data_IF_754292693893
#
_entry.id   IF_754292693893
#
_cell.length_a   1.000
_cell.length_b   1.000
_cell.length_c   1.000
_cell.angle_alpha   90.00
_cell.angle_beta   90.00
_cell.angle_gamma   90.00
#
_symmetry.space_group_name_H-M   'P 1'
#
loop_
_entity.id
_entity.type
_entity.pdbx_description
1 polymer ?
#
# COMPACT_ATOMS: atom_id res chain seq x y z
N UNK A 1 -41.41 -28.43 -8.96
CA UNK A 1 -40.95 -28.82 -7.68
C UNK A 1 -39.69 -28.59 -8.45
N UNK A 2 -38.35 -27.86 -8.14
CA UNK A 2 -37.30 -27.25 -8.80
C UNK A 2 -35.94 -28.04 -7.62
N UNK A 3 -35.32 -28.91 -7.99
CA UNK A 3 -34.21 -29.33 -7.48
C UNK A 3 -33.07 -28.25 -6.68
N UNK A 4 -33.36 -28.03 -5.69
CA UNK A 4 -31.97 -27.16 -4.90
C UNK A 4 -30.18 -27.84 -5.49
N UNK A 5 -30.13 -27.68 -6.45
CA UNK A 5 -28.45 -27.39 -6.57
C UNK A 5 -27.81 -27.29 -5.84
N UNK A 6 -27.05 -28.27 -4.90
CA UNK A 6 -26.18 -28.33 -4.10
C UNK A 6 -25.00 -28.10 -4.77
N UNK A 7 -24.02 -27.06 -3.91
CA UNK A 7 -22.61 -26.86 -4.37
C UNK A 7 -21.90 -27.61 -4.25
N UNK A 8 -21.02 -27.84 -4.75
CA UNK A 8 -19.82 -29.13 -4.81
C UNK A 8 -19.05 -28.99 -3.79
N UNK A 9 -18.73 -30.04 -2.47
CA UNK A 9 -17.63 -29.58 -1.47
C UNK A 9 -16.40 -29.20 -1.87
N UNK A 10 -15.89 -29.08 -1.07
CA UNK A 10 -14.47 -28.32 -1.10
C UNK A 10 -13.44 -29.00 -0.68
N UNK A 11 -12.10 -29.46 -1.87
CA UNK A 11 -11.07 -30.32 -1.72
C UNK A 11 -10.38 -30.00 -0.72
N UNK A 12 -9.63 -31.02 -0.68
CA UNK A 12 -8.43 -31.20 0.24
C UNK A 12 -7.58 -29.98 0.16
N UNK A 13 -7.32 -29.66 -1.36
CA UNK A 13 -6.38 -28.68 -1.41
C UNK A 13 -7.06 -27.61 -0.71
N UNK A 14 -8.12 -27.13 -1.32
CA UNK A 14 -9.27 -26.20 -1.49
C UNK A 14 -9.00 -25.86 0.29
N UNK A 15 -8.91 -26.77 1.09
CA UNK A 15 -9.13 -26.57 2.58
C UNK A 15 -7.54 -26.02 3.29
N UNK A 16 -6.88 -26.59 2.27
CA UNK A 16 -4.95 -26.09 2.63
C UNK A 16 -5.08 -24.91 2.18
N UNK A 17 -5.62 -24.56 1.22
CA UNK A 17 -5.23 -22.99 1.13
C UNK A 17 -6.08 -21.74 1.67
N UNK A 18 -7.25 -22.31 1.95
CA UNK A 18 -7.87 -21.68 3.31
C UNK A 18 -7.66 -21.44 4.48
N UNK A 19 -6.69 -22.18 4.96
CA UNK A 19 -6.20 -22.24 6.11
C UNK A 19 -5.01 -21.41 6.37
N UNK A 20 -4.11 -21.63 4.57
CA UNK A 20 -2.68 -20.87 4.71
C UNK A 20 -3.03 -19.24 4.67
N UNK A 21 -4.35 -19.28 4.24
CA UNK A 21 -4.80 -17.83 3.87
C UNK A 21 -5.37 -17.04 5.20
N UNK A 22 -5.89 -18.20 6.07
CA UNK A 22 -6.79 -17.71 7.34
C UNK A 22 -5.33 -17.43 8.47
N UNK A 23 -4.46 -17.96 8.33
CA UNK A 23 -3.25 -17.55 9.02
C UNK A 23 -2.45 -16.56 8.32
N UNK A 24 -2.40 -16.18 7.47
CA UNK A 24 -1.76 -15.00 6.92
C UNK A 24 -2.07 -13.66 6.81
N UNK A 25 -3.63 -13.97 7.06
CA UNK A 25 -4.16 -12.55 7.15
C UNK A 25 -4.63 -11.70 8.82
N UNK A 26 -4.61 -13.23 9.42
CA UNK A 26 -4.75 -13.41 10.66
C UNK A 26 -3.34 -12.60 11.65
N UNK A 27 -2.37 -13.10 11.10
CA UNK A 27 -0.55 -12.81 11.34
C UNK A 27 -0.49 -11.54 11.11
N UNK A 28 -0.63 -10.84 10.14
CA UNK A 28 -0.50 -9.20 9.96
C UNK A 28 -0.98 -8.85 10.85
N UNK A 29 -1.93 -8.78 11.73
CA UNK A 29 -2.61 -7.47 12.41
C UNK A 29 -2.39 -8.20 14.11
N UNK A 30 -1.60 -9.55 14.33
CA UNK A 30 -0.70 -9.82 15.56
C UNK A 30 0.42 -9.62 15.57
N UNK A 31 1.71 -9.84 14.30
CA UNK A 31 2.40 -8.89 14.22
C UNK A 31 2.86 -7.45 14.37
N UNK A 32 1.31 -6.72 13.79
CA UNK A 32 1.90 -5.70 13.62
C UNK A 32 1.43 -4.93 15.37
N UNK A 33 0.64 -5.48 16.29
CA UNK A 33 0.14 -5.50 17.56
C UNK A 33 1.42 -5.54 18.48
N UNK A 34 2.12 -6.84 18.13
CA UNK A 34 2.54 -7.42 19.67
C UNK A 34 4.24 -7.44 19.14
N UNK A 35 4.44 -7.06 17.45
CA UNK A 35 5.86 -7.42 17.19
C UNK A 35 5.96 -8.85 16.55
N UNK A 36 7.30 -9.21 15.82
CA UNK A 36 7.76 -10.55 15.74
C UNK A 36 8.01 -10.95 17.05
N UNK A 37 8.40 -10.41 18.00
CA UNK A 37 9.24 -11.10 19.24
C UNK A 37 7.77 -11.47 20.33
N UNK A 38 6.41 -10.66 20.57
CA UNK A 38 5.81 -10.59 21.48
C UNK A 38 4.78 -11.46 20.27
N UNK A 39 4.76 -11.61 19.08
CA UNK A 39 3.40 -12.70 18.95
C UNK A 39 4.47 -14.37 19.08
N UNK A 40 3.51 -14.98 19.44
CA UNK A 40 3.85 -16.21 20.05
C UNK A 40 3.26 -17.40 18.94
N UNK A 41 3.45 -18.15 18.51
CA UNK A 41 3.11 -19.15 17.34
C UNK A 41 1.39 -19.73 18.33
N UNK A 42 1.40 -19.77 19.37
CA UNK A 42 -0.17 -20.18 19.75
C UNK A 42 -0.97 -19.15 19.69
N UNK A 43 -0.60 -18.20 20.16
CA UNK A 43 -1.61 -16.59 19.85
C UNK A 43 -2.17 -16.68 18.23
N UNK A 44 -0.89 -16.89 17.21
CA UNK A 44 -1.10 -16.77 15.50
C UNK A 44 -1.86 -17.57 15.33
N UNK A 45 -1.98 -18.87 16.11
CA UNK A 45 -2.99 -20.02 15.52
C UNK A 45 -4.39 -20.16 16.03
N UNK A 46 -4.68 -19.52 17.28
CA UNK A 46 -5.65 -19.21 17.99
C UNK A 46 -6.49 -18.05 17.50
N UNK A 47 -5.66 -16.46 17.31
CA UNK A 47 -6.43 -15.70 16.38
C UNK A 47 -6.59 -16.38 15.15
N UNK A 48 -5.98 -17.28 14.34
CA UNK A 48 -6.67 -17.51 12.86
C UNK A 48 -7.37 -18.46 13.09
N UNK A 49 -7.92 -19.49 14.51
CA UNK A 49 -9.25 -20.38 14.64
C UNK A 49 -8.50 -21.71 13.58
N UNK A 50 -6.78 -21.99 13.53
CA UNK A 50 -6.39 -23.20 12.91
C UNK A 50 -5.66 -23.85 14.15
N UNK A 51 -5.46 -24.90 13.57
CA UNK A 51 -4.18 -25.88 14.30
C UNK A 51 -2.59 -25.55 14.64
N UNK A 52 -1.68 -25.26 15.81
CA UNK A 52 -0.77 -24.45 15.75
C UNK A 52 0.16 -25.66 15.31
N UNK A 53 -0.02 -26.60 14.51
CA UNK A 53 0.99 -27.77 13.61
C UNK A 53 1.04 -26.80 12.41
N UNK A 54 0.06 -26.21 11.62
CA UNK A 54 -0.14 -25.65 10.30
C UNK A 54 1.02 -24.41 10.56
N UNK A 55 1.44 -24.36 11.34
CA UNK A 55 2.79 -22.80 11.36
C UNK A 55 3.81 -23.94 10.64
N UNK A 56 4.47 -24.81 11.70
CA UNK A 56 5.45 -25.28 10.93
C UNK A 56 5.20 -25.51 9.68
N UNK A 57 4.33 -26.89 9.25
CA UNK A 57 3.44 -27.72 8.51
C UNK A 57 4.00 -26.66 6.82
N UNK A 58 3.08 -25.49 6.99
CA UNK A 58 2.97 -24.14 5.75
C UNK A 58 4.42 -23.08 5.69
N UNK A 59 4.79 -22.98 6.81
CA UNK A 59 5.80 -21.74 6.99
C UNK A 59 7.13 -22.08 7.78
N UNK A 60 7.24 -23.29 8.19
CA UNK A 60 8.62 -23.78 8.84
C UNK A 60 8.79 -23.08 10.02
N UNK A 61 8.35 -22.49 10.37
CA UNK A 61 8.12 -21.54 11.81
C UNK A 61 7.65 -20.62 11.79
N UNK A 62 7.84 -19.49 13.12
CA UNK A 62 7.57 -18.10 12.90
C UNK A 62 7.87 -17.19 12.27
N UNK A 63 9.39 -17.19 12.03
CA UNK A 63 10.03 -16.80 10.47
C UNK A 63 9.62 -16.50 9.37
N UNK A 64 9.50 -17.75 9.31
CA UNK A 64 8.58 -18.05 7.77
C UNK A 64 7.28 -17.50 7.60
N UNK A 65 6.29 -17.51 8.85
CA UNK A 65 5.01 -17.24 8.73
C UNK A 65 5.18 -15.39 8.71
N UNK A 66 6.21 -14.91 9.33
CA UNK A 66 6.37 -13.57 9.90
C UNK A 66 6.72 -12.69 8.07
N UNK A 67 7.65 -13.25 7.21
CA UNK A 67 8.05 -13.40 6.05
C UNK A 67 7.05 -13.14 4.75
N UNK A 68 6.07 -14.82 5.06
CA UNK A 68 4.88 -14.69 4.28
C UNK A 68 3.62 -13.80 4.49
N UNK A 69 3.61 -13.27 5.68
CA UNK A 69 2.65 -12.30 6.02
C UNK A 69 3.09 -11.08 5.23
N UNK A 70 4.29 -10.70 5.62
CA UNK A 70 4.89 -9.62 5.00
C UNK A 70 4.58 -9.41 3.57
N UNK A 71 5.06 -10.66 2.77
CA UNK A 71 4.62 -10.88 1.11
C UNK A 71 3.19 -11.02 0.81
N UNK A 72 1.73 -11.06 1.20
CA UNK A 72 0.70 -11.73 1.80
C UNK A 72 0.16 -10.43 1.41
N UNK A 73 0.97 -9.51 2.56
CA UNK A 73 0.22 -8.05 2.66
C UNK A 73 0.73 -7.07 1.23
N UNK A 74 1.84 -7.11 1.03
CA UNK A 74 2.54 -6.94 -0.24
C UNK A 74 1.35 -6.93 -1.35
N UNK A 75 1.33 -8.64 -1.33
CA UNK A 75 0.13 -9.14 -2.50
C UNK A 75 -1.33 -8.05 -2.21
N UNK A 76 -1.76 -7.96 -1.18
CA UNK A 76 -3.18 -7.23 -0.78
C UNK A 76 -2.57 -5.34 -1.48
N UNK A 77 -1.55 -5.19 -1.27
CA UNK A 77 -1.46 -3.52 -1.53
C UNK A 77 -1.67 -3.29 -3.01
N UNK A 78 -1.04 -4.52 -3.29
CA UNK A 78 -0.49 -4.71 -5.10
C UNK A 78 -2.25 -5.09 -5.70
N UNK A 79 -3.22 -5.36 -5.16
CA UNK A 79 -4.33 -5.69 -5.45
C UNK A 79 -5.08 -4.67 -5.76
N UNK A 80 -4.81 -3.71 -4.52
CA UNK A 80 -6.11 -2.23 -4.19
C UNK A 80 -5.40 -1.15 -5.65
N UNK A 81 -3.87 -1.43 -5.90
CA UNK A 81 -3.48 -0.46 -6.85
C UNK A 81 -3.07 -1.06 -8.59
N UNK A 82 -3.79 -2.23 -8.86
CA UNK A 82 -3.44 -2.80 -9.64
C UNK A 82 -3.80 -2.28 -11.18
N UNK A 83 -5.09 -2.17 -11.08
CA UNK A 83 -5.45 -1.01 -12.23
C UNK A 83 -4.93 -0.21 -12.66
N UNK A 84 -4.67 1.22 -11.93
CA UNK A 84 -3.60 2.52 -11.82
C UNK A 84 -2.61 1.98 -12.22
N UNK A 85 -1.73 1.46 -11.71
CA UNK A 85 -0.48 0.56 -11.42
C UNK A 85 -0.57 0.08 -13.45
N UNK A 86 -1.18 -0.74 -13.81
CA UNK A 86 -1.18 -1.40 -15.15
C UNK A 86 -1.87 -0.53 -16.03
N UNK A 87 -2.49 0.78 -15.72
CA UNK A 87 -3.04 2.09 -16.92
C UNK A 87 -2.00 2.97 -17.12
N UNK A 88 -1.00 3.39 -15.63
CA UNK A 88 0.29 4.17 -15.82
C UNK A 88 1.69 3.04 -16.50
N UNK A 89 1.73 1.91 -16.18
CA UNK A 89 2.34 1.45 -17.21
C UNK A 89 2.21 0.77 -18.52
N UNK A 90 1.10 0.53 -19.36
CA UNK A 90 0.75 0.76 -20.38
C UNK A 90 0.94 1.95 -21.13
N UNK A 91 0.47 3.08 -20.75
CA UNK A 91 1.19 4.48 -20.87
C UNK A 91 2.42 4.55 -21.35
N UNK A 92 2.98 4.49 -20.29
CA UNK A 92 4.48 4.46 -20.60
C UNK A 92 5.05 3.85 -21.48
N UNK A 93 4.88 2.08 -21.78
CA UNK A 93 5.42 1.52 -22.66
C UNK A 93 4.69 2.20 -24.10
N UNK A 94 3.55 2.42 -24.01
CA UNK A 94 2.91 3.25 -25.42
C UNK A 94 3.78 4.39 -26.32
N UNK A 95 4.11 5.29 -25.00
CA UNK A 95 4.85 6.47 -25.42
C UNK A 95 5.94 6.11 -25.68
N UNK A 96 6.81 5.54 -24.80
CA UNK A 96 8.37 5.10 -25.48
C UNK A 96 8.18 3.97 -26.68
N UNK A 97 6.92 2.82 -27.38
CA UNK A 97 6.95 2.58 -28.62
C UNK A 97 6.79 3.86 -29.62
N UNK A 98 6.31 5.03 -29.34
CA UNK A 98 6.18 6.52 -30.49
C UNK A 98 7.14 7.03 -30.44
N UNK A 99 8.33 6.94 -29.35
CA UNK A 99 9.32 7.88 -29.05
C UNK A 99 8.76 8.86 -28.67
N UNK A 100 8.05 9.48 -27.83
CA UNK A 100 7.24 10.77 -27.02
C UNK A 100 7.35 10.51 -25.34
N UNK A 101 7.27 11.58 -24.81
CA UNK A 101 7.32 12.18 -24.17
C UNK A 101 6.20 12.24 -23.35
N UNK A 102 5.52 11.91 -22.58
CA UNK A 102 4.39 12.13 -21.65
C UNK A 102 4.34 13.29 -21.38
N UNK A 103 3.26 14.66 -21.42
CA UNK A 103 2.96 15.74 -21.12
C UNK A 103 2.79 15.98 -19.37
N UNK A 104 3.15 17.49 -19.13
CA UNK A 104 3.34 17.61 -17.75
C UNK A 104 1.27 17.67 -17.47
N UNK A 105 0.84 18.15 -18.04
CA UNK A 105 -0.59 18.20 -17.61
C UNK A 105 -0.89 16.46 -17.47
N UNK A 106 -0.99 15.32 -18.59
CA UNK A 106 -0.69 14.20 -18.38
C UNK A 106 -0.66 13.75 -16.91
N UNK A 107 0.68 13.80 -17.10
CA UNK A 107 1.76 13.39 -15.64
C UNK A 107 1.04 14.07 -14.38
N UNK A 108 0.36 15.25 -13.97
CA UNK A 108 -0.47 15.57 -13.06
C UNK A 108 -1.51 14.98 -13.15
N UNK A 109 -2.46 14.46 -13.98
CA UNK A 109 -3.99 14.04 -13.97
C UNK A 109 -3.69 12.85 -13.37
N UNK A 110 -2.54 11.84 -14.28
CA UNK A 110 -2.07 10.26 -13.58
C UNK A 110 -1.17 10.59 -12.04
N UNK A 111 -0.95 11.35 -11.52
CA UNK A 111 -0.49 11.63 -10.43
C UNK A 111 -1.53 11.79 -9.27
N UNK A 112 -2.64 12.75 -9.69
CA UNK A 112 -3.70 13.09 -8.98
C UNK A 112 -4.45 11.65 -8.56
N UNK A 113 -4.72 11.20 -10.09
CA UNK A 113 -5.21 9.89 -9.55
C UNK A 113 -4.63 8.78 -8.68
N UNK A 114 -3.57 8.76 -8.66
CA UNK A 114 -2.52 7.90 -8.07
C UNK A 114 -2.71 8.36 -6.68
N UNK A 115 -2.25 9.64 -5.84
CA UNK A 115 -2.37 10.13 -4.86
C UNK A 115 -3.89 9.93 -4.48
N UNK A 116 -5.24 9.98 -4.95
CA UNK A 116 -6.63 9.79 -4.37
C UNK A 116 -6.84 8.49 -4.63
N UNK A 117 -6.27 7.44 -4.76
CA UNK A 117 -6.22 6.09 -4.61
C UNK A 117 -5.40 5.78 -3.44
N UNK A 118 -3.94 5.73 -3.18
CA UNK A 118 -3.43 5.89 -2.36
C UNK A 118 -3.90 6.51 -0.85
N UNK A 119 -5.05 7.77 -0.84
CA UNK A 119 -4.85 8.17 0.55
C UNK A 119 -6.57 7.56 0.85
N UNK A 120 -7.59 7.09 -0.40
CA UNK A 120 -8.16 6.18 0.17
C UNK A 120 -8.15 4.84 0.86
N UNK A 121 -7.08 4.15 0.50
CA UNK A 121 -6.38 3.10 0.88
C UNK A 121 -5.93 3.30 2.87
N UNK A 122 -5.30 4.28 2.52
CA UNK A 122 -4.42 4.97 3.80
C UNK A 122 -5.51 5.59 4.90
N UNK A 123 -6.69 5.79 4.61
CA UNK A 123 -7.42 5.97 5.58
C UNK A 123 -8.86 5.23 5.85
N UNK A 124 -8.84 4.01 4.84
CA UNK A 124 -9.36 3.30 5.27
C UNK A 124 -9.41 2.14 6.68
N UNK A 125 -10.21 1.94 7.13
CA UNK A 125 -10.36 0.75 8.29
C UNK A 125 -9.78 -0.21 8.17
N UNK A 126 -9.74 -0.81 7.67
CA UNK A 126 -9.17 -2.23 6.87
C UNK A 126 -7.25 -1.86 6.91
N UNK A 127 -7.05 -1.01 6.36
CA UNK A 127 -5.71 -0.90 6.56
C UNK A 127 -5.11 -0.22 8.10
N UNK A 128 -5.98 -0.09 8.82
CA UNK A 128 -5.32 -0.36 10.22
C UNK A 128 -4.12 -1.10 10.43
N UNK A 129 -4.86 -2.66 10.59
CA UNK A 129 -3.35 -3.30 10.94
C UNK A 129 -2.45 -3.74 9.75
N UNK A 130 -2.31 -3.55 8.70
CA UNK A 130 -1.21 -3.22 7.55
C UNK A 130 -0.63 -2.28 7.95
N UNK A 131 -1.17 -0.25 7.91
CA UNK A 131 -0.07 0.26 9.02
C UNK A 131 0.33 0.25 10.26
N UNK A 132 0.12 -0.64 10.67
CA UNK A 132 0.76 -1.04 12.12
C UNK A 132 2.36 -2.13 11.52
N UNK A 133 1.77 -2.89 11.01
CA UNK A 133 3.26 -3.67 10.12
C UNK A 133 3.88 -3.12 9.89
N UNK A 134 3.72 -2.24 8.53
CA UNK A 134 4.73 -1.18 7.69
C UNK A 134 5.30 -0.14 8.55
N UNK A 135 4.59 0.56 9.35
CA UNK A 135 5.63 1.35 10.38
C UNK A 135 5.99 0.68 11.36
N UNK A 136 6.09 -0.48 12.40
CA UNK A 136 7.04 -1.34 12.69
C UNK A 136 8.16 -1.56 11.96
N UNK A 137 8.29 -2.08 10.62
CA UNK A 137 9.56 -2.19 9.85
C UNK A 137 10.20 -0.96 9.07
N UNK A 138 9.23 -0.10 9.47
CA UNK A 138 10.32 0.80 9.14
C UNK A 138 10.91 1.54 9.96
N UNK A 139 10.58 1.54 11.61
CA UNK A 139 11.30 1.67 12.52
C UNK A 139 12.65 0.80 13.32
N UNK A 140 11.96 -0.31 12.75
CA UNK A 140 12.91 -1.63 12.99
C UNK A 140 13.01 -2.63 11.76
N UNK A 141 13.70 -1.94 10.88
CA UNK A 141 13.81 -2.74 9.67
C UNK A 141 14.08 -4.32 9.38
N UNK A 142 13.25 -5.30 9.16
CA UNK A 142 14.15 -7.35 9.20
C UNK A 142 13.88 -7.11 7.33
N UNK A 143 13.80 -8.59 7.31
CA UNK A 143 13.82 -9.11 5.86
C UNK A 143 12.30 -8.80 5.15
N UNK A 144 11.15 -8.54 6.56
CA UNK A 144 10.21 -8.48 5.69
C UNK A 144 9.96 -7.02 5.72
N UNK A 145 10.97 -5.84 5.94
CA UNK A 145 10.64 -4.30 5.14
C UNK A 145 11.27 -4.66 3.69
N UNK A 146 12.05 -5.45 3.42
CA UNK A 146 12.47 -5.92 2.62
C UNK A 146 11.66 -6.33 1.29
N UNK A 147 11.23 -7.13 1.38
CA UNK A 147 9.65 -7.89 0.96
C UNK A 147 8.61 -6.45 0.75
N UNK A 148 8.38 -6.30 2.08
CA UNK A 148 7.16 -4.85 1.43
C UNK A 148 7.97 -3.89 0.67
N UNK A 149 8.89 -3.30 0.52
CA UNK A 149 9.56 -2.08 0.25
C UNK A 149 9.76 -2.52 -1.55
N UNK A 150 10.35 -3.81 -1.50
CA UNK A 150 10.54 -4.44 -3.37
C UNK A 150 9.82 -4.45 -4.11
N UNK A 151 8.60 -5.22 -3.14
CA UNK A 151 7.09 -5.61 -4.03
C UNK A 151 5.94 -4.24 -4.03
N UNK A 152 6.05 -3.25 -3.12
CA UNK A 152 5.35 -2.29 -3.10
C UNK A 152 5.75 -1.12 -2.97
N UNK A 153 6.68 -0.59 -2.06
CA UNK A 153 6.98 0.74 -1.72
C UNK A 153 7.71 1.38 -2.83
N UNK A 154 9.00 0.53 -3.05
CA UNK A 154 9.86 1.74 -4.02
C UNK A 154 9.22 1.27 -5.76
N UNK A 155 8.14 0.02 -5.99
CA UNK A 155 7.65 0.06 -6.86
C UNK A 155 6.77 1.48 -7.66
N UNK A 156 5.87 1.86 -6.24
CA UNK A 156 5.14 2.89 -6.18
C UNK A 156 5.54 4.46 -6.14
N UNK A 157 6.39 4.52 -5.45
CA UNK A 157 7.85 5.34 -5.53
C UNK A 157 7.82 6.30 -6.38
N UNK A 158 8.41 4.71 -7.04
CA UNK A 158 9.51 4.68 -8.19
C UNK A 158 8.39 5.53 -9.74
N UNK A 159 7.19 4.92 -9.65
CA UNK A 159 6.49 5.20 -10.54
C UNK A 159 6.24 6.62 -10.15
N UNK A 160 5.64 7.91 -8.97
CA UNK A 160 5.28 8.41 -8.58
C UNK A 160 6.84 9.65 -9.22
N UNK A 161 7.95 8.86 -8.74
CA UNK A 161 8.83 9.78 -9.24
C UNK A 161 8.79 10.23 -10.52
N UNK A 162 9.09 9.29 -11.23
CA UNK A 162 8.60 9.09 -12.96
C UNK A 162 7.51 10.08 -13.32
N UNK A 163 6.47 11.02 -12.94
CA UNK A 163 5.46 11.18 -12.98
C UNK A 163 6.18 12.83 -12.35
N UNK A 164 6.51 12.79 -11.02
CA UNK A 164 7.08 14.37 -10.71
C UNK A 164 8.11 14.72 -11.69
N UNK A 165 9.27 13.50 -12.00
CA UNK A 165 10.35 14.49 -13.15
C UNK A 165 9.82 14.69 -14.64
N UNK A 166 9.14 14.46 -15.01
CA UNK A 166 7.81 14.98 -16.06
C UNK A 166 7.19 16.11 -16.06
N UNK A 167 6.57 16.25 -14.49
CA UNK A 167 5.98 17.98 -14.22
C UNK A 167 7.06 18.87 -13.64
N UNK A 168 8.29 18.46 -13.40
CA UNK A 168 9.04 19.19 -13.06
C UNK A 168 10.25 19.66 -14.80
N UNK A 169 10.31 19.01 -15.43
CA UNK A 169 10.93 19.10 -16.55
C UNK A 169 12.28 18.85 -16.18
N UNK A 170 12.59 17.76 -15.10
CA UNK A 170 14.15 17.49 -14.78
C UNK A 170 13.80 16.07 -14.86
N UNK A 171 15.35 15.69 -14.49
CA UNK A 171 15.58 14.00 -14.91
C UNK A 171 15.28 13.46 -13.40
N UNK A 172 14.62 12.06 -13.84
CA UNK A 172 14.36 11.13 -12.68
C UNK A 172 15.36 11.17 -11.57
N UNK A 173 16.46 10.98 -11.57
CA UNK A 173 17.89 10.70 -10.70
C UNK A 173 18.62 11.87 -10.25
N UNK A 174 17.95 12.87 -10.32
CA UNK A 174 17.74 14.26 -9.71
C UNK A 174 17.45 14.48 -8.70
N UNK A 175 18.60 14.49 -7.54
CA UNK A 175 18.42 14.70 -6.40
C UNK A 175 16.70 15.56 -5.80
N UNK A 176 16.68 16.59 -6.24
CA UNK A 176 15.66 17.58 -6.21
C UNK A 176 14.20 16.75 -6.66
N UNK A 177 13.71 16.31 -7.81
CA UNK A 177 13.26 15.36 -8.51
C UNK A 177 12.23 14.45 -6.57
N UNK A 178 14.20 12.87 -6.78
CA UNK A 178 14.22 12.29 -5.59
C UNK A 178 12.86 13.02 -4.20
N UNK A 179 13.52 14.22 -3.56
CA UNK A 179 13.28 14.92 -2.84
C UNK A 179 11.62 15.35 -2.66
N UNK A 180 11.37 15.88 -4.11
CA UNK A 180 10.17 16.42 -4.07
C UNK A 180 8.89 15.18 -4.13
N UNK A 181 9.39 14.19 -4.61
CA UNK A 181 8.82 12.56 -4.66
C UNK A 181 8.82 11.85 -3.44
N UNK A 182 9.39 12.12 -2.32
CA UNK A 182 9.72 11.87 -0.94
C UNK A 182 8.54 12.58 -0.14
N UNK A 183 8.70 14.04 -0.55
CA UNK A 183 7.72 15.13 0.09
C UNK A 183 6.55 14.85 -0.13
N UNK A 184 5.79 14.40 -1.72
CA UNK A 184 5.15 14.25 -1.88
C UNK A 184 4.00 12.79 -1.19
N UNK A 185 4.70 12.05 -1.46
CA UNK A 185 4.32 10.75 -1.20
C UNK A 185 4.34 10.51 0.52
N UNK A 186 5.32 11.62 1.46
CA UNK A 186 4.89 12.00 3.06
C UNK A 186 3.81 12.97 2.78
N UNK A 187 3.23 13.80 2.21
CA UNK A 187 2.61 14.90 2.49
C UNK A 187 1.12 13.57 2.90
N UNK A 188 1.16 12.46 1.87
CA UNK A 188 0.06 11.72 1.70
C UNK A 188 -0.34 10.57 3.20
N UNK A 189 0.91 9.51 3.36
CA UNK A 189 1.20 8.97 4.63
C UNK A 189 1.33 9.90 5.69
N UNK A 190 0.98 11.23 5.92
CA UNK A 190 0.82 11.63 7.10
C UNK A 190 -0.52 11.51 7.71
N UNK A 191 -1.47 11.60 6.79
CA UNK A 191 -2.99 10.77 7.24
C UNK A 191 -3.13 9.65 7.77
N UNK A 192 -2.19 8.59 7.72
CA UNK A 192 -1.83 7.35 8.18
C UNK A 192 -1.29 7.47 9.59
N UNK A 193 -0.20 8.21 9.02
CA UNK A 193 0.45 7.75 10.37
C UNK A 193 0.73 8.82 11.48
N UNK A 194 -0.14 10.39 11.46
CA UNK A 194 -0.97 11.21 12.07
C UNK A 194 -2.22 10.90 12.49
N UNK A 195 -2.14 9.54 12.16
CA UNK A 195 -3.75 9.53 12.29
C UNK A 195 -4.44 10.22 13.33
N UNK A 196 -4.71 10.17 14.75
CA UNK A 196 -5.25 10.65 15.80
C UNK A 196 -4.97 11.99 16.26
N UNK A 197 -3.77 13.03 15.24
CA UNK A 197 -3.56 14.01 15.60
C UNK A 197 -4.49 14.80 14.55
N UNK A 198 -4.18 14.12 13.20
CA UNK A 198 -5.30 14.24 12.23
C UNK A 198 -6.47 14.56 12.41
N UNK A 199 -7.43 13.30 13.19
CA UNK A 199 -8.77 13.62 13.71
C UNK A 199 -9.02 14.44 14.64
N UNK A 200 -8.19 14.86 15.97
CA UNK A 200 -7.84 15.40 16.72
C UNK A 200 -8.38 17.33 16.11
N UNK A 201 -7.02 17.51 15.33
CA UNK A 201 -6.64 18.59 14.82
C UNK A 201 -8.00 19.20 13.97
N UNK A 202 -8.66 18.26 13.11
CA UNK A 202 -9.82 18.50 11.76
C UNK A 202 -10.95 18.72 12.56
N UNK A 203 -11.20 17.98 14.06
CA UNK A 203 -12.03 17.81 14.83
C UNK A 203 -13.24 16.81 14.45
N UNK A 204 -12.78 15.58 14.02
CA UNK A 204 -13.42 14.42 13.15
C UNK A 204 -13.33 13.12 13.87
N UNK A 205 -14.71 12.74 14.26
CA UNK A 205 -14.53 10.94 14.94
C UNK A 205 -13.52 10.19 14.12
N UNK A 206 -14.16 10.20 13.04
CA UNK A 206 -13.48 9.13 11.69
C UNK A 206 -13.18 9.77 10.58
N UNK A 207 -12.74 9.12 9.54
CA UNK A 207 -12.78 9.80 8.02
C UNK A 207 -13.86 9.13 7.59
N UNK A 208 -14.52 9.35 7.30
CA UNK A 208 -15.84 9.08 6.29
C UNK A 208 -15.84 9.58 5.15
N UNK A 209 -16.96 9.13 4.17
CA UNK A 209 -17.14 9.37 3.22
C UNK A 209 -16.55 11.20 2.51
N UNK A 210 -17.16 12.10 3.41
CA UNK A 210 -17.05 13.29 2.99
C UNK A 210 -15.76 13.59 3.77
N UNK A 211 -15.43 12.95 4.76
CA UNK A 211 -13.85 13.52 4.65
C UNK A 211 -12.71 12.76 3.93
N UNK A 212 -12.94 11.50 3.47
CA UNK A 212 -12.10 11.47 2.38
C UNK A 212 -12.43 12.08 0.89
N UNK A 213 -13.59 12.83 0.56
CA UNK A 213 -13.41 13.43 -0.62
C UNK A 213 -12.81 14.83 -0.31
N UNK A 214 -12.84 15.20 0.79
CA UNK A 214 -11.64 16.71 1.34
C UNK A 214 -10.80 15.97 1.61
N UNK A 215 -10.01 15.10 1.93
CA UNK A 215 -8.86 14.69 1.47
C UNK A 215 -8.17 14.25 -0.27
N UNK A 216 -9.25 13.61 -0.79
CA UNK A 216 -8.78 13.46 -2.42
C UNK A 216 -8.50 14.78 -2.93
N UNK A 217 -9.48 15.93 -2.78
CA UNK A 217 -9.48 17.26 -3.25
C UNK A 217 -8.02 17.91 -2.71
N UNK A 218 -7.33 17.80 -1.41
CA UNK A 218 -6.07 18.35 -1.06
C UNK A 218 -5.53 17.47 -1.39
N UNK A 219 -5.44 16.51 -2.19
CA UNK A 219 -4.13 15.78 -2.65
C UNK A 219 -4.14 16.24 -4.29
N UNK A 220 -5.20 16.66 -5.16
CA UNK A 220 -4.94 17.17 -6.14
C UNK A 220 -4.08 18.35 -5.80
N UNK A 221 -4.98 19.10 -4.92
CA UNK A 221 -4.23 20.72 -4.64
C UNK A 221 -2.79 20.74 -4.70
N UNK A 222 -2.22 19.67 -4.18
CA UNK A 222 -0.64 19.19 -3.54
C UNK A 222 0.03 19.22 -4.67
N UNK A 223 -0.67 18.06 -5.65
CA UNK A 223 -0.14 17.65 -7.03
C UNK A 223 0.01 19.18 -7.81
N UNK A 224 -0.72 19.96 -8.14
CA UNK A 224 -1.04 21.49 -8.87
C UNK A 224 0.19 22.12 -8.30
N UNK A 225 0.46 22.08 -6.82
CA UNK A 225 1.79 23.22 -6.49
C UNK A 225 3.24 22.41 -6.75
N UNK A 226 3.06 21.20 -7.14
CA UNK A 226 4.22 20.83 -7.97
C UNK A 226 4.73 21.09 -9.20
N UNK A 227 6.14 21.89 -9.60
CA UNK A 227 6.29 23.29 -10.07
C UNK A 227 6.73 24.60 -9.73
N UNK A 228 5.46 25.14 -8.88
CA UNK A 228 5.32 26.64 -8.76
C UNK A 228 6.26 27.25 -8.14
N UNK A 229 7.06 26.90 -7.73
CA UNK A 229 8.70 27.61 -7.46
C UNK A 229 9.68 28.10 -8.48
N UNK A 230 9.23 27.86 -9.53
CA UNK A 230 9.96 28.63 -11.17
C UNK A 230 9.85 29.55 -11.76
N UNK A 231 8.63 30.12 -11.31
CA UNK A 231 8.50 31.29 -11.86
C UNK A 231 8.85 32.80 -10.70
N UNK A 232 9.59 32.55 -9.86
CA UNK A 232 10.08 33.62 -9.60
C UNK A 232 11.64 34.35 -9.44
N UNK A 233 12.44 33.32 -10.48
CA UNK A 233 13.87 33.45 -10.74
C UNK A 233 14.09 34.31 -11.97
N UNK A 234 13.95 35.33 -12.23
CA UNK A 234 14.21 36.32 -13.70
C UNK A 234 15.14 37.59 -13.46
#
# INVERSE_FOLDING_TARGET
MMKKESAPQPTKQDRGDATREKLLTSSIDVFGRYGFDGATTRVLAETAGVNLQAIPYYFGGKEGLYIAAAEHLASIIIGHVAELRNTILARLAHLDGEGRAMGSQEARDLLTQMAQRMIALFVSRQSESWARFIIREQMEPTEAFERVYSNVMGPMIGMAGRLVATILGEPVQSEHVRLKTLSFVGSILVFRMAHAAVLRQMNWQAVGPDELDLLRRHTAELVTALGSGKEGQS
#
